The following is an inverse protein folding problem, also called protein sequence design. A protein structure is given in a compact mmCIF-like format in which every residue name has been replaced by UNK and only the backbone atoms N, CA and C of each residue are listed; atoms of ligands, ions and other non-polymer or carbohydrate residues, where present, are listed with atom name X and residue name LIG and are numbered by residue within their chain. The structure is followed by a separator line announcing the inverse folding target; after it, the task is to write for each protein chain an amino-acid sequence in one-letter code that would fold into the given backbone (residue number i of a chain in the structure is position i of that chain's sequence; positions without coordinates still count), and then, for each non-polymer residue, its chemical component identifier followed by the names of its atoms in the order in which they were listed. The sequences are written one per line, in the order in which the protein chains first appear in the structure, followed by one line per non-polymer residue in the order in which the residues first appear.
data_IF_712354765576
#
_entry.id   IF_712354765576
#
_cell.length_a   1.000
_cell.length_b   1.000
_cell.length_c   1.000
_cell.angle_alpha   90.00
_cell.angle_beta   90.00
_cell.angle_gamma   90.00
#
_symmetry.space_group_name_H-M   'P 1'
#
loop_
_entity.id
_entity.type
_entity.pdbx_description
1 polymer ?
#
# COMPACT_ATOMS: atom_id res chain seq x y z
N UNK A 1 -11.66 -38.45 27.13
CA UNK A 1 -11.48 -38.71 26.19
C UNK A 1 -11.48 -37.31 25.58
N UNK A 2 -10.66 -36.06 25.35
CA UNK A 2 -10.46 -34.82 24.70
C UNK A 2 -9.70 -34.84 23.67
N UNK A 3 -10.34 -34.93 22.49
CA UNK A 3 -9.86 -35.09 21.17
C UNK A 3 -9.55 -33.09 20.89
N UNK A 4 -7.84 -32.71 21.26
CA UNK A 4 -7.72 -31.44 20.62
C UNK A 4 -7.62 -31.83 19.65
N UNK A 5 -8.56 -31.02 18.31
CA UNK A 5 -8.10 -31.27 17.44
C UNK A 5 -7.01 -30.18 16.53
N UNK A 6 -5.88 -30.66 16.44
CA UNK A 6 -4.52 -30.19 15.88
C UNK A 6 -4.99 -29.39 15.04
N UNK A 7 -5.43 -28.24 14.39
CA UNK A 7 -5.11 -27.81 13.41
C UNK A 7 -3.91 -27.47 12.07
N UNK A 8 -3.99 -28.29 11.74
CA UNK A 8 -3.27 -28.18 10.53
C UNK A 8 -3.35 -27.11 9.87
N UNK A 9 -2.27 -26.65 9.93
CA UNK A 9 -1.87 -24.61 8.90
C UNK A 9 -2.03 -25.69 7.59
N UNK A 10 -3.13 -25.60 6.87
CA UNK A 10 -3.00 -26.16 5.39
C UNK A 10 -2.85 -25.26 4.50
N UNK A 11 -1.37 -25.47 4.16
CA UNK A 11 -0.88 -24.48 2.97
C UNK A 11 -1.32 -24.43 1.97
N UNK A 12 -2.01 -23.58 0.97
CA UNK A 12 -2.93 -23.92 0.05
C UNK A 12 -1.79 -23.97 -0.80
N UNK A 13 -1.79 -25.02 -1.16
CA UNK A 13 -1.30 -25.83 -2.99
C UNK A 13 -0.61 -24.54 -3.58
N UNK A 14 0.90 -25.26 -4.34
CA UNK A 14 1.29 -23.62 -4.85
C UNK A 14 0.74 -23.74 -5.99
N UNK A 15 0.39 -22.28 -6.04
CA UNK A 15 -0.37 -21.66 -7.78
C UNK A 15 0.30 -22.35 -8.52
N UNK A 16 0.11 -23.31 -9.49
CA UNK A 16 0.82 -23.67 -10.80
C UNK A 16 -0.30 -22.43 -11.40
N UNK A 17 0.90 -22.05 -12.48
CA UNK A 17 0.44 -20.70 -13.49
C UNK A 17 1.00 -21.22 -14.55
N UNK A 18 0.19 -21.11 -15.98
CA UNK A 18 0.45 -21.01 -17.36
C UNK A 18 0.71 -20.13 -17.74
N UNK A 19 2.06 -19.46 -18.60
CA UNK A 19 2.58 -18.49 -18.87
C UNK A 19 3.11 -18.17 -20.34
N UNK A 20 3.17 -17.56 -21.28
CA UNK A 20 3.80 -17.41 -22.49
C UNK A 20 4.51 -16.29 -22.67
N UNK A 21 6.15 -16.62 -22.82
CA UNK A 21 6.92 -15.26 -22.40
C UNK A 21 7.28 -15.45 -24.19
N UNK A 22 7.77 -14.02 -24.53
CA UNK A 22 8.96 -13.63 -25.70
C UNK A 22 9.49 -12.92 -25.74
N UNK A 23 11.10 -13.05 -26.56
CA UNK A 23 12.20 -12.06 -27.02
C UNK A 23 12.17 -12.03 -28.57
N UNK A 24 12.84 -11.07 -28.89
CA UNK A 24 13.26 -10.51 -30.10
C UNK A 24 14.43 -11.55 -30.17
N UNK A 25 14.64 -12.61 -31.30
CA UNK A 25 16.14 -12.81 -31.84
C UNK A 25 17.14 -11.63 -32.37
N UNK A 26 17.78 -11.34 -32.04
CA UNK A 26 18.86 -10.05 -32.24
C UNK A 26 20.50 -10.83 -32.48
N UNK A 27 20.77 -10.41 -33.69
CA UNK A 27 22.23 -10.51 -34.46
C UNK A 27 22.11 -11.96 -34.38
N UNK A 28 21.05 -12.87 -35.03
CA UNK A 28 21.25 -14.60 -34.77
C UNK A 28 21.14 -15.09 -33.67
N UNK A 29 21.41 -14.15 -32.37
CA UNK A 29 21.98 -14.98 -30.91
C UNK A 29 20.15 -15.74 -30.29
N UNK A 30 19.83 -16.77 -30.63
CA UNK A 30 18.80 -17.35 -30.15
C UNK A 30 18.66 -18.06 -28.66
N UNK A 31 20.23 -18.24 -28.44
CA UNK A 31 19.92 -17.90 -26.71
C UNK A 31 19.90 -17.60 -25.65
N UNK A 32 20.23 -15.91 -26.01
CA UNK A 32 19.93 -14.92 -25.39
C UNK A 32 18.37 -14.82 -25.36
N UNK A 33 17.69 -14.77 -26.82
CA UNK A 33 15.94 -14.77 -27.27
C UNK A 33 15.88 -15.79 -26.52
N UNK A 34 16.06 -16.95 -26.07
CA UNK A 34 15.54 -17.89 -25.29
C UNK A 34 14.84 -17.96 -23.84
N UNK A 35 16.34 -17.32 -23.33
CA UNK A 35 16.78 -16.89 -21.78
C UNK A 35 15.77 -15.74 -21.16
N UNK A 36 15.61 -14.66 -22.43
CA UNK A 36 14.94 -13.91 -22.31
C UNK A 36 13.52 -13.59 -22.57
N UNK A 37 12.95 -15.11 -22.98
CA UNK A 37 11.15 -15.07 -23.01
C UNK A 37 10.91 -16.05 -22.19
N UNK A 38 12.30 -16.67 -21.55
CA UNK A 38 12.27 -17.34 -20.18
C UNK A 38 12.01 -16.61 -19.14
N UNK A 39 12.22 -15.91 -18.84
CA UNK A 39 12.26 -14.65 -18.11
C UNK A 39 11.10 -13.34 -18.01
N UNK A 40 10.32 -13.24 -19.58
CA UNK A 40 9.55 -13.02 -19.82
C UNK A 40 8.01 -13.62 -19.02
N UNK A 41 8.27 -14.67 -19.70
CA UNK A 41 7.40 -16.21 -19.59
C UNK A 41 6.99 -16.18 -17.94
N UNK A 42 7.92 -16.08 -16.61
CA UNK A 42 8.03 -16.19 -15.65
C UNK A 42 7.59 -14.73 -14.76
N UNK A 43 7.77 -13.71 -15.43
CA UNK A 43 7.43 -12.76 -14.75
C UNK A 43 5.96 -12.12 -15.20
N UNK A 44 5.33 -12.82 -16.29
CA UNK A 44 3.87 -13.18 -16.53
C UNK A 44 3.00 -13.85 -15.85
N UNK A 45 3.37 -15.21 -15.40
CA UNK A 45 3.23 -16.04 -14.38
C UNK A 45 2.76 -15.41 -13.03
N UNK A 46 3.80 -14.21 -12.72
CA UNK A 46 4.02 -13.54 -11.35
C UNK A 46 2.37 -12.69 -11.25
N UNK A 47 2.62 -12.08 -12.66
CA UNK A 47 1.79 -10.83 -12.95
C UNK A 47 -0.17 -11.21 -13.32
N UNK A 48 -0.05 -12.72 -13.36
CA UNK A 48 -1.33 -13.63 -13.19
C UNK A 48 -1.47 -13.75 -12.48
N UNK A 49 -0.61 -13.99 -11.16
CA UNK A 49 -0.81 -14.99 -9.83
C UNK A 49 -1.21 -13.78 -8.62
N UNK A 50 -0.54 -12.64 -9.01
CA UNK A 50 -0.59 -10.84 -8.52
C UNK A 50 -2.27 -11.01 -8.94
N UNK A 51 -2.68 -10.36 -10.28
CA UNK A 51 -3.90 -10.41 -10.74
C UNK A 51 -5.02 -11.14 -10.18
N UNK A 52 -5.03 -12.35 -9.79
CA UNK A 52 -5.76 -12.95 -9.59
C UNK A 52 -5.83 -13.11 -7.33
N UNK A 53 -5.06 -12.81 -6.78
CA UNK A 53 -5.24 -12.34 -5.23
C UNK A 53 -5.34 -10.55 -5.62
N UNK A 54 -5.12 -10.00 -6.02
CA UNK A 54 -5.93 -8.85 -5.80
C UNK A 54 -7.28 -7.93 -6.32
N UNK A 55 -7.81 -8.93 -7.50
CA UNK A 55 -8.99 -8.72 -7.67
C UNK A 55 -10.20 -9.90 -6.37
N UNK A 56 -8.95 -10.49 -5.44
CA UNK A 56 -9.92 -10.90 -4.25
C UNK A 56 -10.02 -9.61 -3.69
N UNK A 57 -9.34 -8.90 -3.01
CA UNK A 57 -8.79 -7.96 -2.17
C UNK A 57 -10.08 -6.58 -2.22
N UNK A 58 -10.43 -6.56 -4.02
CA UNK A 58 -11.00 -5.20 -4.03
C UNK A 58 -9.96 -3.97 -4.64
N UNK A 59 -8.96 -4.33 -4.31
CA UNK A 59 -8.25 -3.04 -4.41
C UNK A 59 -7.95 -2.91 -5.66
N UNK A 60 -8.43 -2.15 -6.44
CA UNK A 60 -8.08 -1.28 -7.88
C UNK A 60 -7.20 0.22 -8.41
N UNK A 61 -7.59 0.81 -7.02
CA UNK A 61 -6.76 1.77 -7.24
C UNK A 61 -5.35 1.89 -7.09
N UNK A 62 -4.76 1.10 -6.62
CA UNK A 62 -3.21 1.06 -6.56
C UNK A 62 -2.55 -0.39 -7.23
N UNK A 63 -3.35 -0.80 -8.14
CA UNK A 63 -3.01 -2.27 -8.93
C UNK A 63 -1.51 -1.81 -9.73
N UNK A 64 -1.54 -0.51 -10.29
CA UNK A 64 -0.09 -0.48 -10.96
C UNK A 64 1.20 -0.30 -10.07
N UNK A 65 0.94 0.15 -8.96
CA UNK A 65 2.37 0.77 -7.96
C UNK A 65 2.52 -0.64 -7.14
N UNK A 66 1.59 -1.38 -6.95
CA UNK A 66 1.68 -2.61 -6.20
C UNK A 66 2.53 -3.50 -7.65
N UNK A 67 2.04 -3.54 -8.34
CA UNK A 67 2.21 -4.51 -9.72
C UNK A 67 4.00 -4.00 -9.52
N UNK A 68 3.83 -3.01 -10.35
CA UNK A 68 5.89 -2.49 -10.20
C UNK A 68 6.35 -2.83 -9.69
N UNK A 69 6.10 -2.76 -8.11
CA UNK A 69 6.91 -3.19 -7.08
C UNK A 69 7.08 -4.58 -7.27
N UNK A 70 5.90 -5.48 -7.16
CA UNK A 70 6.14 -7.25 -6.86
C UNK A 70 7.11 -7.42 -8.48
N UNK A 71 7.12 -6.82 -9.49
CA UNK A 71 7.79 -7.57 -10.71
C UNK A 71 9.31 -6.88 -10.18
N UNK A 72 9.21 -6.22 -9.84
CA UNK A 72 10.75 -5.75 -9.25
C UNK A 72 11.52 -7.13 -8.70
N UNK A 73 10.87 -7.95 -7.66
CA UNK A 73 11.22 -9.08 -7.46
C UNK A 73 10.57 -10.87 -7.90
N UNK A 74 9.96 -10.43 -9.20
CA UNK A 74 9.10 -11.88 -9.70
C UNK A 74 10.24 -12.65 -9.66
N UNK A 75 11.66 -13.15 -10.18
CA UNK A 75 12.21 -14.15 -9.94
C UNK A 75 12.38 -14.91 -8.49
N UNK A 76 11.99 -13.94 -7.85
CA UNK A 76 12.21 -14.32 -6.28
C UNK A 76 10.94 -15.11 -5.69
N UNK A 77 9.55 -14.81 -6.23
CA UNK A 77 8.41 -15.35 -6.23
C UNK A 77 8.23 -17.07 -6.54
N UNK A 78 9.18 -17.22 -8.00
CA UNK A 78 9.07 -18.30 -8.27
C UNK A 78 9.91 -19.56 -7.39
N UNK A 79 8.83 -20.30 -7.43
CA UNK A 79 9.71 -21.92 -6.87
C UNK A 79 9.97 -22.97 -7.57
N UNK A 80 9.69 -22.98 -8.98
CA UNK A 80 10.27 -23.84 -9.68
C UNK A 80 9.24 -23.47 -11.32
N UNK A 81 9.98 -24.47 -12.23
CA UNK A 81 9.03 -23.91 -13.82
C UNK A 81 9.66 -25.06 -14.38
N UNK A 82 8.68 -25.13 -15.60
CA UNK A 82 8.92 -26.52 -16.50
C UNK A 82 8.29 -25.84 -17.77
N UNK A 83 9.41 -25.78 -18.53
CA UNK A 83 9.06 -25.70 -20.41
C UNK A 83 8.06 -26.55 -20.67
N UNK A 84 6.90 -25.59 -21.11
CA UNK A 84 5.84 -27.07 -22.22
C UNK A 84 6.30 -27.11 -23.60
N UNK A 85 6.51 -25.50 -24.08
CA UNK A 85 7.30 -25.51 -25.50
C UNK A 85 8.10 -24.47 -25.74
N UNK A 86 8.37 -24.27 -26.36
CA UNK A 86 9.53 -23.37 -27.03
C UNK A 86 9.38 -23.43 -28.67
N UNK A 87 9.07 -22.55 -29.57
CA UNK A 87 8.88 -22.27 -30.72
C UNK A 87 9.82 -20.65 -30.98
N UNK A 88 10.43 -20.59 -32.34
CA UNK A 88 10.91 -19.30 -33.00
C UNK A 88 9.84 -19.72 -34.31
N UNK A 89 9.07 -18.19 -34.23
CA UNK A 89 8.37 -17.98 -35.61
C UNK A 89 8.71 -16.11 -35.59
N UNK A 90 9.08 -15.95 -36.80
CA UNK A 90 9.54 -14.79 -37.19
C UNK A 90 10.16 -13.92 -36.76
N UNK A 91 11.29 -14.34 -36.32
CA UNK A 91 12.66 -13.98 -35.47
C UNK A 91 12.23 -13.51 -34.11
N UNK A 92 11.26 -14.19 -33.39
CA UNK A 92 10.76 -14.08 -32.21
C UNK A 92 10.53 -15.57 -31.51
N UNK A 93 11.34 -15.44 -30.26
CA UNK A 93 11.14 -16.52 -29.73
C UNK A 93 10.21 -17.13 -28.81
N UNK A 94 9.29 -17.57 -28.76
CA UNK A 94 8.19 -18.05 -27.85
C UNK A 94 8.57 -19.04 -27.17
N UNK A 95 8.22 -19.00 -25.38
CA UNK A 95 8.49 -19.78 -24.46
C UNK A 95 7.12 -20.13 -23.60
N UNK A 96 6.65 -21.48 -23.56
CA UNK A 96 5.42 -21.48 -22.63
C UNK A 96 5.97 -22.22 -21.34
N UNK A 97 5.54 -21.78 -20.45
CA UNK A 97 6.21 -22.10 -18.69
C UNK A 97 5.01 -22.76 -18.11
N UNK A 98 4.98 -23.83 -17.27
CA UNK A 98 4.09 -24.14 -15.83
C UNK A 98 5.18 -23.88 -14.91
N UNK A 99 4.62 -22.29 -14.26
CA UNK A 99 5.51 -21.82 -13.10
C UNK A 99 4.63 -22.19 -11.98
N UNK A 100 5.55 -22.42 -10.78
CA UNK A 100 5.34 -22.67 -9.68
C UNK A 100 5.44 -21.06 -8.50
N UNK A 101 4.54 -20.44 -8.50
CA UNK A 101 4.52 -19.47 -7.91
C UNK A 101 4.18 -19.78 -6.13
N UNK A 102 4.90 -18.81 -5.67
CA UNK A 102 4.72 -19.18 -3.93
C UNK A 102 3.92 -18.00 -3.27
N UNK A 103 2.84 -18.59 -3.19
CA UNK A 103 1.48 -17.84 -2.83
C UNK A 103 1.39 -16.99 -1.44
N UNK A 104 2.15 -17.89 -1.01
CA UNK A 104 2.17 -17.40 0.41
C UNK A 104 3.10 -16.51 1.28
N UNK A 105 4.47 -16.22 0.25
CA UNK A 105 5.59 -15.09 0.51
C UNK A 105 5.08 -14.16 -0.62
N UNK A 106 4.36 -14.14 -1.66
CA UNK A 106 3.75 -13.15 -2.82
C UNK A 106 2.70 -13.00 -2.07
N UNK A 107 1.62 -13.05 -1.20
CA UNK A 107 0.77 -12.41 -0.27
C UNK A 107 1.17 -12.04 0.40
N UNK A 108 2.15 -12.32 1.66
CA UNK A 108 2.73 -11.26 2.69
C UNK A 108 3.16 -10.30 2.01
N UNK A 109 4.47 -9.95 1.11
CA UNK A 109 4.39 -9.01 0.12
C UNK A 109 3.04 -8.30 -0.09
N UNK A 110 2.62 -8.87 -0.97
CA UNK A 110 1.56 -8.03 -1.32
C UNK A 110 0.43 -7.30 0.35
N UNK A 111 0.19 -8.19 0.74
CA UNK A 111 -0.38 -7.41 2.53
C UNK A 111 0.40 -6.37 2.85
N UNK A 112 1.88 -6.52 2.98
CA UNK A 112 2.79 -5.34 3.36
C UNK A 112 2.63 -4.14 2.55
N UNK A 113 3.05 -4.37 1.17
CA UNK A 113 2.71 -3.05 0.34
C UNK A 113 1.40 -2.20 0.23
N UNK A 114 0.45 -2.97 0.88
CA UNK A 114 -1.58 -2.66 0.45
C UNK A 114 -1.76 -1.61 2.41
N UNK A 115 -0.41 -2.31 3.11
CA UNK A 115 -0.98 -1.80 4.64
C UNK A 115 -0.23 -0.51 4.45
N UNK A 116 0.92 -0.28 3.91
CA UNK A 116 1.88 0.90 3.75
C UNK A 116 1.19 2.13 3.14
N UNK A 117 0.34 1.26 1.76
CA UNK A 117 -0.41 2.69 0.69
C UNK A 117 -1.03 3.29 1.12
N UNK A 118 -2.50 2.19 2.09
CA UNK A 118 -3.39 2.77 3.10
C UNK A 118 -2.59 3.67 3.76
N UNK A 119 -1.71 3.51 5.12
CA UNK A 119 -0.89 3.97 5.73
C UNK A 119 -0.49 5.35 4.62
N UNK A 120 -0.42 5.45 3.56
CA UNK A 120 -0.04 6.61 2.78
C UNK A 120 -0.77 7.48 2.60
N UNK A 121 -2.30 7.28 2.22
CA UNK A 121 -3.51 7.84 2.19
C UNK A 121 -4.11 7.94 3.42
N UNK A 122 -3.99 7.48 4.30
CA UNK A 122 -4.37 8.09 5.47
C UNK A 122 -3.23 9.00 6.05
N UNK A 123 -3.24 10.53 5.42
CA UNK A 123 -2.39 11.52 6.64
C UNK A 123 -2.89 11.73 7.92
N UNK A 124 -2.05 12.55 8.53
CA UNK A 124 -1.87 12.39 9.78
C UNK A 124 -2.64 13.99 9.93
N UNK A 125 -3.82 14.13 10.45
CA UNK A 125 -4.51 15.40 10.69
C UNK A 125 -4.18 16.09 12.00
N UNK A 126 -3.83 17.62 12.24
CA UNK A 126 -3.89 17.80 13.35
C UNK A 126 -5.17 18.89 13.29
N UNK A 127 -6.31 19.37 14.29
CA UNK A 127 -6.85 20.08 14.50
C UNK A 127 -6.63 21.21 14.99
N UNK A 128 -6.60 21.96 14.46
CA UNK A 128 -6.73 22.83 15.04
C UNK A 128 -7.95 24.13 15.12
N UNK A 129 -8.88 24.31 16.53
CA UNK A 129 -10.23 25.02 16.39
C UNK A 129 -9.85 26.01 17.30
N UNK A 130 -9.93 27.34 17.02
CA UNK A 130 -10.54 28.59 18.10
C UNK A 130 -11.85 28.34 18.51
N UNK A 131 -11.98 28.41 20.04
CA UNK A 131 -14.00 28.63 20.00
C UNK A 131 -13.79 30.01 21.19
N UNK A 132 -14.81 30.20 20.70
CA UNK A 132 -15.92 31.24 21.51
C UNK A 132 -17.15 30.92 22.01
N UNK A 133 -16.93 31.15 23.24
CA UNK A 133 -18.77 30.56 23.70
C UNK A 133 -19.05 31.76 24.56
N UNK A 134 -20.49 32.20 24.75
CA UNK A 134 -21.61 33.11 24.64
C UNK A 134 -20.87 33.45 26.06
N UNK A 135 -20.78 34.69 25.90
CA UNK A 135 -19.92 35.63 27.39
C UNK A 135 -18.40 35.94 27.28
N UNK A 136 -17.56 35.08 26.67
CA UNK A 136 -16.19 35.23 26.43
C UNK A 136 -15.68 36.48 25.46
N UNK A 137 -14.86 36.95 25.45
CA UNK A 137 -14.82 38.37 25.27
C UNK A 137 -13.51 37.91 24.18
N UNK A 138 -12.97 36.80 24.35
CA UNK A 138 -11.78 36.43 23.33
C UNK A 138 -12.55 34.73 22.95
N UNK A 139 -11.60 34.09 21.74
CA UNK A 139 -11.15 32.73 21.56
C UNK A 139 -10.40 32.21 22.45
N UNK A 140 -10.29 31.02 22.59
CA UNK A 140 -9.46 30.29 22.88
C UNK A 140 -9.25 28.91 21.98
N UNK A 141 -7.78 29.14 22.19
CA UNK A 141 -7.24 27.76 21.33
C UNK A 141 -5.61 27.30 21.92
N UNK A 142 -5.20 26.40 21.66
CA UNK A 142 -4.08 25.71 22.14
C UNK A 142 -2.80 25.85 21.73
N UNK A 143 -2.76 26.18 20.48
CA UNK A 143 -1.42 26.29 19.30
C UNK A 143 -0.98 27.71 19.90
N UNK A 144 -1.25 28.45 20.35
CA UNK A 144 -0.36 30.01 20.61
C UNK A 144 -0.30 29.94 22.34
N UNK A 145 -0.17 31.39 22.68
CA UNK A 145 -0.10 31.73 23.78
C UNK A 145 -0.85 31.57 25.42
N UNK A 146 -1.75 31.24 24.51
CA UNK A 146 -3.30 30.99 25.51
C UNK A 146 -2.88 29.60 26.38
N UNK A 147 -3.02 29.50 27.46
CA UNK A 147 -3.12 28.15 28.41
C UNK A 147 -3.97 26.83 27.87
N UNK A 148 -3.46 25.88 28.09
CA UNK A 148 -3.86 24.33 27.27
C UNK A 148 -5.13 24.55 28.51
N UNK A 149 -6.40 24.98 27.66
CA UNK A 149 -7.78 24.82 28.67
C UNK A 149 -8.25 23.71 28.23
N UNK A 150 -8.65 22.44 29.26
CA UNK A 150 -9.26 21.37 28.88
C UNK A 150 -10.99 21.55 28.55
N UNK A 151 -11.12 22.94 28.33
CA UNK A 151 -12.58 22.78 27.75
C UNK A 151 -12.51 23.18 26.10
N UNK A 152 -11.84 22.35 25.61
CA UNK A 152 -11.80 22.85 24.13
C UNK A 152 -11.93 21.79 23.02
N UNK A 153 -13.33 21.03 24.01
CA UNK A 153 -13.21 19.67 23.72
C UNK A 153 -14.32 18.72 23.15
N UNK A 154 -15.45 20.12 22.80
CA UNK A 154 -16.61 19.68 22.68
C UNK A 154 -16.39 19.49 20.92
N UNK A 155 -16.07 20.92 20.10
CA UNK A 155 -15.95 20.52 18.79
C UNK A 155 -14.95 19.42 18.31
N UNK A 156 -13.53 19.44 18.73
CA UNK A 156 -12.78 19.04 18.20
C UNK A 156 -13.00 17.14 18.52
N UNK A 157 -13.83 16.91 19.83
CA UNK A 157 -13.95 15.39 20.06
C UNK A 157 -14.97 15.21 18.82
N UNK A 158 -15.58 15.91 18.70
CA UNK A 158 -17.15 15.75 17.89
C UNK A 158 -16.48 15.60 16.09
N UNK A 159 -15.48 16.07 15.61
CA UNK A 159 -14.37 16.12 14.65
C UNK A 159 -13.72 14.76 14.70
N UNK A 160 -12.94 14.68 15.56
CA UNK A 160 -12.20 13.00 15.63
C UNK A 160 -13.84 12.11 15.92
N UNK A 161 -14.47 12.17 16.80
CA UNK A 161 -15.17 10.81 16.46
C UNK A 161 -16.18 10.70 14.82
N UNK A 162 -16.13 11.68 14.44
CA UNK A 162 -16.85 11.64 13.12
C UNK A 162 -16.07 11.24 12.15
N UNK A 163 -14.32 11.31 12.06
CA UNK A 163 -13.76 11.13 11.18
C UNK A 163 -12.71 10.07 11.33
N UNK A 164 -12.43 9.54 12.60
CA UNK A 164 -12.12 8.21 13.12
C UNK A 164 -12.97 6.77 12.86
N UNK A 165 -14.20 7.47 12.64
CA UNK A 165 -15.15 6.02 12.54
C UNK A 165 -14.74 5.89 10.41
N UNK A 166 -14.38 7.42 9.94
CA UNK A 166 -13.48 7.31 8.35
C UNK A 166 -12.25 7.01 8.27
N UNK A 167 -11.57 6.01 9.56
CA UNK A 167 -10.41 6.24 9.54
C UNK A 167 -8.75 7.13 9.53
N UNK A 168 -9.53 8.23 9.66
CA UNK A 168 -8.27 9.59 9.44
C UNK A 168 -7.48 9.36 11.24
N UNK A 169 -6.61 9.47 10.89
CA UNK A 169 -5.69 9.20 11.98
C UNK A 169 -5.33 10.74 12.87
N UNK A 170 -5.43 11.02 13.38
CA UNK A 170 -5.04 12.36 14.47
C UNK A 170 -3.81 12.55 15.02
N UNK A 171 -2.90 14.06 14.69
CA UNK A 171 -1.99 13.84 15.88
C UNK A 171 -2.87 14.45 16.91
N UNK A 172 -2.27 13.15 18.03
CA UNK A 172 -2.05 13.59 19.66
C UNK A 172 -1.75 14.83 20.29
N UNK A 173 -2.93 15.95 20.89
CA UNK A 173 -1.95 17.15 21.06
C UNK A 173 -1.06 17.64 22.11
N UNK A 174 -1.11 16.36 23.02
CA UNK A 174 -0.41 16.40 23.96
C UNK A 174 0.82 15.67 23.77
N UNK A 175 0.85 14.94 22.94
CA UNK A 175 2.33 14.58 22.71
C UNK A 175 3.39 15.65 21.67
N UNK A 176 2.25 16.64 21.42
CA UNK A 176 3.30 17.85 20.58
C UNK A 176 3.20 18.87 21.45
N UNK A 177 2.82 18.96 22.66
CA UNK A 177 2.79 20.27 23.29
C UNK A 177 4.17 20.98 23.46
N UNK A 178 4.51 22.34 23.35
CA UNK A 178 5.76 22.82 23.19
C UNK A 178 6.67 22.15 22.33
N UNK A 179 6.50 21.59 21.15
CA UNK A 179 7.19 21.06 20.21
C UNK A 179 6.33 21.54 18.37
N UNK A 180 5.57 22.26 18.64
CA UNK A 180 4.79 22.90 17.51
C UNK A 180 5.17 24.00 17.15
N UNK A 181 6.31 24.24 16.02
CA UNK A 181 6.81 25.49 15.11
C UNK A 181 6.04 26.11 13.94
N UNK A 182 4.81 27.29 15.07
CA UNK A 182 3.94 27.43 14.14
C UNK A 182 4.67 28.88 13.05
N UNK A 183 4.43 28.58 11.97
CA UNK A 183 4.68 30.15 11.27
C UNK A 183 3.91 31.48 11.54
N UNK A 184 4.10 32.69 11.45
CA UNK A 184 3.68 33.66 12.20
C UNK A 184 2.08 33.71 11.33
N UNK A 185 1.54 33.64 10.58
CA UNK A 185 0.52 33.31 10.14
C UNK A 185 -0.56 32.26 10.78
N UNK A 186 -0.26 31.21 11.69
CA UNK A 186 -0.59 30.39 12.51
C UNK A 186 -0.87 30.43 14.16
N UNK A 187 -0.19 31.41 14.81
CA UNK A 187 0.02 31.80 15.54
C UNK A 187 -1.38 32.81 16.52
N UNK A 188 -2.62 32.92 15.84
CA UNK A 188 -3.54 33.53 16.24
C UNK A 188 -4.78 32.56 16.18
N UNK A 189 -6.11 33.30 16.91
CA UNK A 189 -6.97 32.23 16.45
C UNK A 189 -7.74 32.41 15.23
N UNK A 190 -7.60 33.55 14.48
CA UNK A 190 -7.72 33.95 12.94
C UNK A 190 -6.79 33.83 12.50
N UNK A 191 -6.07 32.40 11.68
CA UNK A 191 -5.25 32.39 10.49
C UNK A 191 -5.44 33.51 9.41
N UNK A 192 -4.95 34.60 8.99
CA UNK A 192 -4.88 35.38 8.22
C UNK A 192 -5.03 34.92 6.83
N UNK A 193 -5.33 35.14 5.39
CA UNK A 193 -5.88 34.32 4.05
C UNK A 193 -4.49 34.10 3.79
N UNK A 194 -3.11 34.35 4.33
CA UNK A 194 -1.72 33.98 3.66
C UNK A 194 -1.44 33.06 4.27
N UNK A 195 -1.93 31.94 5.49
CA UNK A 195 -1.78 31.02 6.31
C UNK A 195 -1.65 29.78 5.68
N UNK A 196 -3.18 29.78 4.33
CA UNK A 196 -3.02 28.40 3.65
C UNK A 196 -2.59 28.48 2.03
N UNK A 197 -1.47 28.09 2.20
CA UNK A 197 -0.67 27.77 0.90
C UNK A 197 0.10 26.49 0.96
#
# INVERSE_FOLDING_TARGET
MSVIANAQMVTPPPQRVTATGQAAVVNNDKSSARDKAIDDALRKAVEQSVGTMISSETVTQNFQLLSDKVFSKAKGYVRNYKIVSEKEEQSIYNVNVDAEVSSGNLRSDIDGILTVLRAKNMPRVLIMVAEQNVGQGDANFWWGNKTFSTNLDAVENTFINAWMTKGVRFVDRQAIQGKLKTGPAISSAEPTNDAIK
#
